data_IF_189609688120
#
_entry.id   IF_189609688120
#
_cell.length_a   1.000
_cell.length_b   1.000
_cell.length_c   1.000
_cell.angle_alpha   90.00
_cell.angle_beta   90.00
_cell.angle_gamma   90.00
#
_symmetry.space_group_name_H-M   'P 1'
#
loop_
_entity.id
_entity.type
_entity.pdbx_description
1 polymer ?
#
# COMPACT_ATOMS: atom_id res chain seq x y z
N UNK A 1 30.61 0.79 6.64
CA UNK A 1 30.47 -0.40 6.07
C UNK A 1 31.53 -1.10 7.06
N UNK A 2 31.31 -2.16 7.60
CA UNK A 2 31.99 -2.93 8.75
C UNK A 2 31.93 -4.45 8.51
N UNK A 3 32.59 -5.02 7.23
CA UNK A 3 32.88 -6.41 7.13
C UNK A 3 33.77 -7.14 7.98
N UNK A 4 33.11 -8.14 8.72
CA UNK A 4 33.58 -8.78 9.94
C UNK A 4 34.16 -10.54 9.39
N UNK A 5 35.88 -10.58 9.07
CA UNK A 5 36.24 -11.50 8.12
C UNK A 5 35.46 -13.14 9.33
N UNK A 6 35.69 -14.03 8.37
CA UNK A 6 35.45 -15.66 8.99
C UNK A 6 36.54 -15.83 8.95
N UNK A 7 37.10 -16.69 10.57
CA UNK A 7 38.05 -17.11 10.51
C UNK A 7 38.07 -18.77 10.85
N UNK A 8 38.22 -19.45 9.93
CA UNK A 8 37.94 -21.17 10.09
C UNK A 8 39.52 -21.50 11.17
N UNK A 9 38.50 -22.29 11.76
CA UNK A 9 39.96 -23.11 12.61
C UNK A 9 39.71 -24.77 12.69
N UNK A 10 40.56 -25.25 11.80
CA UNK A 10 40.92 -26.86 11.49
C UNK A 10 40.59 -27.76 12.69
N UNK A 11 40.26 -28.92 11.99
CA UNK A 11 40.08 -30.18 12.50
C UNK A 11 41.60 -30.76 13.45
N UNK A 12 41.29 -31.28 14.42
CA UNK A 12 42.07 -32.44 14.56
C UNK A 12 41.48 -33.59 15.33
N UNK A 13 41.70 -34.80 14.70
CA UNK A 13 41.01 -36.45 14.86
C UNK A 13 41.92 -36.36 15.70
N UNK A 14 41.62 -36.97 17.02
CA UNK A 14 41.53 -37.96 18.20
C UNK A 14 41.10 -39.47 17.59
N UNK A 15 41.42 -40.49 17.26
CA UNK A 15 41.04 -41.68 17.84
C UNK A 15 41.19 -42.25 18.95
N UNK A 16 39.66 -42.75 19.65
CA UNK A 16 39.37 -42.93 20.91
C UNK A 16 37.36 -44.41 20.60
N UNK A 17 38.21 -45.42 20.33
CA UNK A 17 37.79 -46.50 20.37
C UNK A 17 36.93 -46.77 21.98
N UNK A 18 35.74 -46.44 22.19
CA UNK A 18 35.43 -46.89 24.20
C UNK A 18 33.85 -46.90 24.01
N UNK A 19 32.99 -47.96 24.15
CA UNK A 19 31.93 -47.96 25.40
C UNK A 19 30.76 -47.33 24.79
N UNK A 20 29.76 -48.47 24.65
CA UNK A 20 28.28 -47.91 24.41
C UNK A 20 27.67 -47.04 25.50
N UNK A 21 27.26 -45.70 25.23
CA UNK A 21 25.64 -45.46 25.85
C UNK A 21 25.27 -44.72 24.37
N UNK A 22 23.90 -45.70 24.36
CA UNK A 22 23.05 -44.64 23.28
C UNK A 22 22.45 -44.08 24.33
N UNK A 23 22.89 -42.61 24.24
CA UNK A 23 21.28 -41.80 25.29
C UNK A 23 20.29 -41.11 23.92
N UNK A 24 19.00 -42.39 24.57
CA UNK A 24 17.57 -41.49 23.83
C UNK A 24 17.67 -40.24 24.00
N UNK A 25 18.60 -39.53 22.46
CA UNK A 25 17.67 -38.31 22.84
C UNK A 25 16.00 -37.99 22.92
N UNK A 26 15.55 -37.46 24.38
CA UNK A 26 14.29 -36.88 24.15
C UNK A 26 13.95 -36.26 23.18
N UNK A 27 13.42 -36.64 21.95
CA UNK A 27 12.89 -35.45 20.92
C UNK A 27 11.97 -34.28 21.59
N UNK A 28 12.27 -33.40 22.03
CA UNK A 28 10.98 -32.53 22.53
C UNK A 28 10.09 -32.83 21.06
N UNK A 29 8.71 -32.47 21.30
CA UNK A 29 7.83 -32.79 20.51
C UNK A 29 8.33 -31.18 19.30
N UNK A 30 8.20 -31.04 18.49
CA UNK A 30 8.82 -29.98 17.60
C UNK A 30 7.69 -29.09 17.54
N UNK A 31 6.69 -28.15 18.22
CA UNK A 31 5.48 -27.49 17.99
C UNK A 31 6.09 -26.42 16.87
N UNK A 32 4.83 -27.31 16.16
CA UNK A 32 4.74 -26.80 14.30
C UNK A 32 4.23 -25.45 15.12
N UNK A 33 5.02 -24.12 14.99
CA UNK A 33 3.77 -23.00 14.25
C UNK A 33 2.98 -23.49 13.65
N UNK A 34 1.98 -22.78 13.65
CA UNK A 34 0.76 -22.68 13.31
C UNK A 34 1.09 -21.86 11.57
N UNK A 35 1.21 -22.59 10.77
CA UNK A 35 1.17 -22.01 8.95
C UNK A 35 0.36 -21.01 9.26
N UNK A 36 1.14 -19.37 9.65
CA UNK A 36 -0.27 -18.08 8.69
C UNK A 36 -0.95 -18.57 8.01
N UNK A 37 -2.24 -19.37 7.70
CA UNK A 37 -2.88 -19.39 6.42
C UNK A 37 -3.76 -18.01 6.07
N UNK A 38 -3.30 -17.53 4.42
CA UNK A 38 -3.54 -16.48 3.45
C UNK A 38 -5.00 -15.97 4.21
N UNK A 39 -5.05 -15.03 4.51
CA UNK A 39 -6.57 -14.86 4.76
C UNK A 39 -7.54 -15.43 3.85
N UNK A 40 -8.71 -15.38 3.71
CA UNK A 40 -9.91 -15.90 3.42
C UNK A 40 -10.38 -14.73 2.04
N UNK A 41 -10.74 -14.36 0.59
CA UNK A 41 -11.12 -13.56 0.34
C UNK A 41 -12.61 -12.94 0.73
N UNK A 42 -12.76 -11.52 0.79
CA UNK A 42 -13.62 -10.92 0.81
C UNK A 42 -15.04 -11.53 0.09
N UNK A 43 -16.20 -11.87 0.48
CA UNK A 43 -17.82 -11.52 -0.35
C UNK A 43 -17.69 -10.75 -0.69
N UNK A 44 -18.54 -10.53 -1.97
CA UNK A 44 -18.83 -9.23 -2.91
C UNK A 44 -19.12 -8.65 -1.70
N UNK A 45 -20.31 -8.55 -0.91
CA UNK A 45 -21.22 -7.78 0.04
C UNK A 45 -19.77 -6.76 1.19
N UNK A 46 -18.99 -7.57 1.27
CA UNK A 46 -17.68 -7.15 2.40
C UNK A 46 -16.84 -6.27 1.44
N UNK A 47 -16.09 -6.67 0.37
CA UNK A 47 -16.15 -6.09 -1.07
C UNK A 47 -16.29 -4.65 -0.94
N UNK A 48 -17.44 -4.27 -1.46
CA UNK A 48 -18.16 -3.48 -1.51
C UNK A 48 -18.13 -2.44 -0.37
N UNK A 49 -18.29 -2.59 0.44
CA UNK A 49 -18.51 -1.87 2.11
C UNK A 49 -16.90 -1.83 2.28
N UNK A 50 -16.01 -2.29 1.84
CA UNK A 50 -14.61 -2.18 2.03
C UNK A 50 -14.04 -1.17 1.47
N UNK A 51 -14.27 -1.26 -0.18
CA UNK A 51 -13.84 -0.38 -0.95
C UNK A 51 -14.73 0.72 -0.76
N UNK A 52 -15.72 1.12 -0.42
CA UNK A 52 -16.31 2.79 -0.52
C UNK A 52 -15.29 2.94 0.90
N UNK A 53 -14.75 2.54 2.19
CA UNK A 53 -14.33 3.02 3.22
C UNK A 53 -12.62 3.07 2.89
N UNK A 54 -12.33 2.60 2.29
CA UNK A 54 -10.84 2.49 2.18
C UNK A 54 -10.89 3.88 1.13
N UNK A 55 -11.54 4.40 0.34
CA UNK A 55 -11.29 5.47 -0.75
C UNK A 55 -11.93 6.67 -0.16
N UNK A 56 -13.25 6.33 0.41
CA UNK A 56 -13.53 7.81 1.09
C UNK A 56 -12.95 9.16 1.85
N UNK A 57 -11.47 8.92 2.43
CA UNK A 57 -10.61 9.56 3.18
C UNK A 57 -9.66 10.86 2.05
N UNK A 58 -9.49 9.59 0.96
CA UNK A 58 -8.64 10.30 -0.25
C UNK A 58 -9.89 11.08 -1.40
N UNK A 59 -11.04 10.49 -1.38
CA UNK A 59 -11.78 11.15 -2.22
C UNK A 59 -12.09 12.64 -1.78
N UNK A 60 -12.29 12.52 -0.61
CA UNK A 60 -13.06 14.23 0.51
C UNK A 60 -11.62 14.66 0.64
N UNK A 61 -10.23 14.36 1.03
CA UNK A 61 -9.15 15.32 0.45
C UNK A 61 -8.79 15.63 -0.85
N UNK A 62 -9.00 14.93 -2.18
CA UNK A 62 -9.23 15.26 -3.37
C UNK A 62 -10.41 16.62 -4.03
N UNK A 63 -11.39 16.54 -3.02
CA UNK A 63 -12.61 17.47 -3.03
C UNK A 63 -12.65 18.69 -2.26
N UNK A 64 -11.44 18.86 -1.66
CA UNK A 64 -11.41 19.82 -0.54
C UNK A 64 -10.40 20.54 -1.24
N UNK A 65 -9.43 19.93 -1.97
CA UNK A 65 -8.29 20.35 -3.09
C UNK A 65 -8.94 21.14 -4.06
N UNK A 66 -9.64 20.68 -4.79
CA UNK A 66 -11.00 21.12 -6.12
C UNK A 66 -11.07 22.35 -5.54
N UNK A 67 -12.28 22.40 -4.46
CA UNK A 67 -12.77 23.44 -3.77
C UNK A 67 -11.93 24.60 -3.58
N UNK A 68 -10.76 24.41 -2.97
CA UNK A 68 -9.84 25.53 -2.87
C UNK A 68 -9.22 25.82 -3.87
N UNK A 69 -9.17 25.39 -4.92
CA UNK A 69 -8.53 25.58 -6.13
C UNK A 69 -9.72 26.46 -7.25
N UNK A 70 -10.50 25.95 -7.18
CA UNK A 70 -11.82 26.61 -7.25
C UNK A 70 -12.33 28.22 -6.71
N UNK A 71 -11.94 28.01 -5.52
CA UNK A 71 -12.07 28.96 -5.11
C UNK A 71 -10.88 30.29 -4.93
N UNK A 72 -9.83 29.95 -5.80
CA UNK A 72 -8.79 31.11 -5.94
C UNK A 72 -8.51 31.41 -4.50
N UNK A 73 -8.17 30.05 -3.51
CA UNK A 73 -7.77 30.02 -2.22
C UNK A 73 -5.95 30.53 -2.20
N UNK A 74 -5.01 30.84 -1.52
CA UNK A 74 -4.38 31.07 -1.17
C UNK A 74 -3.11 30.04 -1.47
N UNK A 75 -2.05 30.27 -2.43
CA UNK A 75 -1.24 28.97 -2.93
C UNK A 75 -0.77 27.94 -1.50
N UNK A 76 -0.64 28.35 -0.38
CA UNK A 76 0.05 28.37 0.73
C UNK A 76 -0.78 27.08 1.50
N UNK A 77 -1.96 27.55 0.94
CA UNK A 77 -3.04 26.65 1.84
C UNK A 77 -3.65 25.22 0.84
N UNK A 78 -3.22 25.90 -0.42
CA UNK A 78 -3.82 24.49 -1.36
C UNK A 78 -2.70 23.40 -1.33
N UNK A 79 -1.35 24.09 -0.52
CA UNK A 79 0.04 23.24 -0.71
C UNK A 79 -0.56 22.15 0.50
N UNK A 80 -1.19 22.92 1.69
CA UNK A 80 -1.32 21.71 2.76
C UNK A 80 -2.38 20.75 2.00
N UNK A 81 -3.59 21.52 1.33
CA UNK A 81 -4.30 20.03 0.99
C UNK A 81 -3.44 19.07 0.35
N UNK A 82 -3.16 19.55 -0.59
CA UNK A 82 -2.08 18.74 -1.48
C UNK A 82 -1.34 17.33 -0.85
N UNK A 83 -0.75 18.17 0.80
CA UNK A 83 0.16 17.62 1.57
C UNK A 83 -1.05 16.06 2.30
N UNK A 84 -2.05 16.68 2.16
CA UNK A 84 -3.37 16.23 2.79
C UNK A 84 -4.01 14.80 1.93
N UNK A 85 -3.58 15.44 0.71
CA UNK A 85 -4.13 14.52 -0.66
C UNK A 85 -2.85 13.28 -0.73
N UNK A 86 -1.56 13.64 -0.38
CA UNK A 86 -0.55 12.84 -0.62
C UNK A 86 -0.56 11.80 0.50
N UNK A 87 -1.37 12.13 1.46
CA UNK A 87 -0.90 11.29 3.00
C UNK A 87 -2.22 10.27 3.06
N UNK A 88 -3.58 10.84 2.30
CA UNK A 88 -4.80 10.32 1.87
C UNK A 88 -4.39 9.03 0.93
N UNK A 89 -3.41 9.58 -0.24
CA UNK A 89 -3.43 8.91 -1.31
C UNK A 89 -2.05 7.66 -0.87
N UNK A 90 -1.81 7.68 -0.60
CA UNK A 90 -0.99 6.46 0.15
C UNK A 90 -1.43 5.41 1.38
N UNK A 91 -2.46 5.98 2.14
CA UNK A 91 -2.50 5.47 3.09
C UNK A 91 -3.81 4.23 2.63
N UNK A 92 -4.61 4.84 1.39
CA UNK A 92 -6.16 4.23 0.79
C UNK A 92 -5.66 3.12 -0.06
N UNK A 93 -3.94 3.57 -1.20
CA UNK A 93 -3.35 3.08 -1.52
C UNK A 93 -3.05 1.37 -0.66
N UNK A 94 -2.43 1.65 0.08
CA UNK A 94 -1.95 0.50 1.10
C UNK A 94 -3.32 -0.54 1.48
N UNK A 95 -4.09 0.41 1.85
CA UNK A 95 -5.40 -0.16 2.37
C UNK A 95 -5.97 -1.21 0.72
N UNK A 96 -6.09 -0.44 -0.19
CA UNK A 96 -6.07 -1.73 -1.03
C UNK A 96 -5.64 -2.52 -1.36
N UNK A 97 -3.79 -2.44 -1.44
CA UNK A 97 -3.04 -3.44 -1.49
C UNK A 97 -3.58 -4.63 -1.02
N UNK A 98 -3.60 -4.51 0.40
CA UNK A 98 -3.68 -5.31 1.64
C UNK A 98 -5.00 -5.71 2.12
N UNK A 99 -5.77 -5.72 1.67
CA UNK A 99 -6.77 -6.07 1.06
C UNK A 99 -7.07 -7.63 0.47
N UNK A 100 -7.94 -8.51 0.88
CA UNK A 100 -7.80 -9.89 -0.04
C UNK A 100 -8.90 -9.49 -0.83
N UNK A 101 -9.16 -9.42 -1.94
CA UNK A 101 -10.24 -8.84 -2.87
C UNK A 101 -10.56 -10.39 -3.31
N UNK A 102 -11.75 -10.34 -3.62
CA UNK A 102 -12.36 -11.55 -4.75
C UNK A 102 -11.88 -11.55 -5.97
N UNK A 103 -11.60 -12.72 -6.35
CA UNK A 103 -10.30 -12.53 -8.18
C UNK A 103 -11.23 -12.14 -8.79
N UNK A 104 -12.60 -11.74 -8.99
CA UNK A 104 -12.82 -10.64 -10.21
C UNK A 104 -12.76 -9.16 -9.94
N UNK A 105 -11.93 -9.00 -8.89
CA UNK A 105 -11.87 -7.20 -8.58
C UNK A 105 -10.72 -7.16 -7.70
N UNK A 106 -9.65 -7.93 -8.17
CA UNK A 106 -8.18 -8.12 -8.31
C UNK A 106 -7.40 -7.09 -9.16
N UNK A 107 -8.51 -7.67 -10.40
CA UNK A 107 -7.30 -6.64 -11.57
C UNK A 107 -7.65 -5.37 -11.65
N UNK A 108 -9.07 -5.08 -11.65
CA UNK A 108 -9.55 -3.60 -11.58
C UNK A 108 -8.62 -2.53 -10.59
N UNK A 109 -8.63 -4.07 -9.20
CA UNK A 109 -8.14 -2.82 -8.45
C UNK A 109 -6.29 -2.96 -8.55
N UNK A 110 -5.50 -3.73 -9.03
CA UNK A 110 -4.37 -3.57 -9.20
C UNK A 110 -4.12 -2.21 -9.84
N UNK A 111 -5.06 -2.41 -11.57
CA UNK A 111 -4.88 -1.16 -12.16
C UNK A 111 -5.25 0.23 -12.11
N UNK A 112 -5.94 0.53 -10.88
CA UNK A 112 -6.48 1.65 -9.80
C UNK A 112 -4.98 1.82 -9.58
N UNK A 113 -3.88 0.79 -8.57
CA UNK A 113 -2.73 0.96 -7.68
C UNK A 113 -1.51 1.06 -8.57
N UNK A 114 -1.81 1.16 -9.83
CA UNK A 114 -0.94 1.50 -10.62
C UNK A 114 -1.22 3.18 -10.70
N UNK A 115 -2.09 3.27 -10.90
CA UNK A 115 -2.43 5.20 -10.89
C UNK A 115 -2.00 5.98 -10.21
N UNK A 116 -2.54 5.43 -8.65
CA UNK A 116 -2.05 5.93 -7.23
C UNK A 116 -0.45 5.85 -7.70
N UNK A 117 0.20 4.80 -8.06
CA UNK A 117 1.78 4.86 -7.78
C UNK A 117 2.47 5.83 -8.59
N UNK A 118 1.49 6.16 -9.69
CA UNK A 118 2.14 7.05 -10.25
C UNK A 118 1.55 8.37 -10.09
N UNK A 119 0.81 8.63 -9.68
CA UNK A 119 0.22 10.11 -8.79
C UNK A 119 0.76 10.52 -7.20
N UNK A 120 1.40 9.47 -6.98
CA UNK A 120 1.35 9.80 -5.26
C UNK A 120 2.99 10.39 -5.28
N UNK A 121 4.10 10.21 -5.91
CA UNK A 121 5.43 11.30 -6.40
C UNK A 121 4.39 12.64 -6.11
N UNK A 122 3.92 12.42 -7.59
CA UNK A 122 3.81 13.75 -7.63
C UNK A 122 2.87 14.55 -6.54
N UNK A 123 2.04 13.88 -5.55
CA UNK A 123 1.46 14.85 -4.37
C UNK A 123 2.13 15.30 -3.52
N UNK A 124 2.84 13.98 -3.20
CA UNK A 124 3.98 14.35 -2.08
C UNK A 124 4.85 15.94 -2.61
N UNK A 125 5.62 15.62 -4.36
CA UNK A 125 6.22 17.30 -4.16
C UNK A 125 5.04 18.65 -4.13
N UNK A 126 3.73 18.14 -4.54
CA UNK A 126 2.97 19.56 -3.91
C UNK A 126 2.84 19.65 -2.65
N UNK A 127 2.70 18.78 -1.74
CA UNK A 127 2.99 18.99 -0.65
C UNK A 127 4.23 19.56 0.19
N UNK A 128 5.27 19.80 -0.74
CA UNK A 128 6.58 20.07 -0.85
C UNK A 128 7.02 21.69 -1.42
N UNK A 129 6.15 22.27 -2.05
CA UNK A 129 6.59 23.09 -3.14
C UNK A 129 6.93 24.18 -2.27
N UNK A 130 7.74 24.87 -2.94
CA UNK A 130 8.25 26.35 -2.37
C UNK A 130 7.50 27.21 -3.08
N UNK A 131 7.21 27.19 -4.32
CA UNK A 131 6.32 28.16 -4.72
C UNK A 131 4.83 27.72 -5.44
N UNK A 132 3.98 29.04 -6.00
CA UNK A 132 2.84 28.51 -6.50
C UNK A 132 2.93 27.69 -7.71
N UNK A 133 3.92 28.01 -8.14
CA UNK A 133 4.40 27.65 -10.23
C UNK A 133 4.59 26.36 -9.66
N UNK A 134 5.71 25.89 -9.15
CA UNK A 134 5.91 24.09 -8.69
C UNK A 134 4.42 23.71 -7.87
N UNK A 135 4.12 24.46 -7.13
CA UNK A 135 2.61 23.68 -6.28
C UNK A 135 1.82 22.97 -7.42
N UNK A 136 1.40 24.20 -8.49
CA UNK A 136 0.46 24.10 -9.56
C UNK A 136 0.95 22.85 -11.33
N UNK A 137 2.54 22.79 -10.95
CA UNK A 137 2.50 21.51 -12.21
C UNK A 137 2.57 20.30 -11.68
N UNK A 138 2.95 20.07 -10.17
CA UNK A 138 3.05 18.91 -9.42
C UNK A 138 1.65 18.30 -9.46
N UNK A 139 0.38 19.42 -9.27
CA UNK A 139 -0.89 19.05 -9.25
C UNK A 139 -1.52 18.48 -10.10
N UNK A 140 -1.17 18.96 -11.15
CA UNK A 140 -1.91 18.95 -12.51
C UNK A 140 -0.73 17.60 -13.69
N UNK A 141 0.05 17.34 -12.94
CA UNK A 141 0.99 16.12 -13.09
C UNK A 141 0.26 14.54 -12.53
N UNK A 142 0.13 14.92 -11.05
CA UNK A 142 -0.49 13.97 -10.54
C UNK A 142 -2.31 13.90 -10.77
N UNK A 143 -2.70 14.99 -11.27
CA UNK A 143 -4.45 14.99 -11.76
C UNK A 143 -4.14 13.87 -13.04
N UNK A 144 -2.73 14.03 -13.93
CA UNK A 144 -2.82 13.08 -15.27
C UNK A 144 -2.75 11.53 -15.24
N UNK A 145 -2.93 11.18 -13.25
CA UNK A 145 -3.47 10.06 -13.13
C UNK A 145 -4.28 9.76 -12.39
N UNK A 146 -4.90 10.66 -12.24
CA UNK A 146 -6.53 10.68 -11.31
C UNK A 146 -7.37 9.30 -11.50
N UNK A 147 -6.91 8.23 -11.87
CA UNK A 147 -7.16 6.56 -11.68
C UNK A 147 -9.21 6.45 -11.94
N UNK A 148 -9.71 7.62 -12.35
CA UNK A 148 -10.88 7.67 -12.50
C UNK A 148 -11.56 6.59 -13.37
N UNK A 149 -10.90 6.76 -13.99
CA UNK A 149 -11.29 5.27 -15.09
C UNK A 149 -10.93 3.92 -14.43
N UNK A 150 -10.20 3.48 -13.47
CA UNK A 150 -10.01 2.54 -13.18
C UNK A 150 -10.88 2.42 -11.60
N UNK A 151 -11.13 3.50 -10.81
CA UNK A 151 -11.91 3.31 -9.96
C UNK A 151 -13.56 2.80 -10.50
N UNK A 152 -13.71 3.31 -11.76
CA UNK A 152 -15.17 2.92 -12.35
C UNK A 152 -15.13 1.32 -12.86
N UNK A 153 -13.94 0.55 -13.17
CA UNK A 153 -13.92 -0.34 -13.15
C UNK A 153 -14.25 -1.35 -11.88
N UNK A 154 -13.16 -0.85 -10.95
CA UNK A 154 -13.57 -1.64 -9.74
C UNK A 154 -14.62 -1.29 -8.60
N UNK A 155 -15.58 -0.27 -9.30
CA UNK A 155 -16.85 0.29 -8.94
C UNK A 155 -18.10 -0.45 -9.59
N UNK A 156 -18.10 -0.95 -11.16
CA UNK A 156 -18.61 -1.80 -11.59
C UNK A 156 -18.28 -3.65 -11.50
N UNK A 157 -17.64 -3.72 -10.99
CA UNK A 157 -17.54 -5.17 -10.77
C UNK A 157 -17.90 -5.35 -9.26
N UNK A 158 -18.12 -4.05 -8.16
CA UNK A 158 -18.96 -4.19 -7.06
C UNK A 158 -20.28 -4.12 -6.98
N UNK A 159 -20.54 -3.80 -8.13
CA UNK A 159 -21.93 -3.23 -8.39
C UNK A 159 -22.40 -1.94 -7.62
N UNK A 160 -21.25 -1.03 -8.07
CA UNK A 160 -21.62 0.08 -7.22
C UNK A 160 -21.81 1.13 -8.77
N UNK A 161 -22.66 2.26 -8.00
CA UNK A 161 -22.55 3.00 -9.73
C UNK A 161 -21.67 4.00 -9.96
N UNK A 162 -21.09 4.42 -10.93
CA UNK A 162 -20.57 4.84 -11.54
C UNK A 162 -19.83 5.83 -10.40
N UNK A 163 -18.73 6.73 -9.88
CA UNK A 163 -18.55 7.49 -8.93
C UNK A 163 -18.76 8.85 -9.75
N UNK A 164 -19.34 9.42 -9.27
CA UNK A 164 -20.20 11.17 -9.54
C UNK A 164 -19.32 12.37 -8.62
N UNK A 165 -18.24 13.21 -9.00
CA UNK A 165 -17.65 13.94 -7.85
C UNK A 165 -19.20 14.65 -7.60
N UNK A 166 -19.23 15.70 -6.56
CA UNK A 166 -20.49 16.20 -5.40
C UNK A 166 -20.76 17.72 -6.51
#
# INVERSE_FOLDING_TARGET
>A
MRRWPAALALVLLLAGCGGQTVQPATQLPAWQAPSASAAAPLTMKEAKGRYLAIVAPYNTALEELEDALKAGKPWRTVRSLARTVATTNAAHAEQLRTTAWPANVQTPVAALLKENDLALPHWQRAGAATSAEALMREIRAAAAHDGGTQANKVRATLGLPVYKES
#
